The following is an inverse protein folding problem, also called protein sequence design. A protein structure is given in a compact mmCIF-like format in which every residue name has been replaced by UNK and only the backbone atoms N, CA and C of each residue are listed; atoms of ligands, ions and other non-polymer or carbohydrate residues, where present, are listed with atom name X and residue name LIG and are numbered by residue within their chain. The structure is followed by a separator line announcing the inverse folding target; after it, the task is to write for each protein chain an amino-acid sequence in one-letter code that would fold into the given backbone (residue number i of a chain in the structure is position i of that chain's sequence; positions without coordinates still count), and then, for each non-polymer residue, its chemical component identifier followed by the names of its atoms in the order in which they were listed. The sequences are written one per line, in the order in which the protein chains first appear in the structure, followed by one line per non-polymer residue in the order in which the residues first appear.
data_IF_851081797866
#
_entry.id   IF_851081797866
#
_cell.length_a   1.000
_cell.length_b   1.000
_cell.length_c   1.000
_cell.angle_alpha   90.00
_cell.angle_beta   90.00
_cell.angle_gamma   90.00
#
_symmetry.space_group_name_H-M   'P 1'
#
loop_
_entity.id
_entity.type
_entity.pdbx_description
1 polymer ?
#
# COMPACT_ATOMS: atom_id res chain seq x y z
N UNK A 1 -27.89 -14.84 3.70
CA UNK A 1 -27.80 -14.49 2.88
C UNK A 1 -27.58 -12.97 2.53
N UNK A 2 -28.13 -11.55 3.61
CA UNK A 2 -27.25 -10.33 3.32
C UNK A 2 -26.32 -10.28 3.06
N UNK A 3 -25.96 -10.90 4.63
CA UNK A 3 -24.09 -11.29 4.65
C UNK A 3 -23.18 -11.49 3.39
N UNK A 4 -23.76 -12.25 2.99
CA UNK A 4 -23.01 -13.05 1.49
C UNK A 4 -23.10 -12.35 0.50
N UNK A 5 -23.62 -11.12 0.20
CA UNK A 5 -23.43 -10.42 -0.54
C UNK A 5 -22.73 -9.15 -0.51
N UNK A 6 -23.02 -8.61 1.03
CA UNK A 6 -22.40 -7.74 1.07
C UNK A 6 -20.99 -8.38 1.17
N UNK A 7 -20.36 -9.64 1.50
CA UNK A 7 -19.01 -10.02 1.47
C UNK A 7 -18.72 -10.36 -0.79
N UNK A 8 -19.47 -10.76 -0.91
CA UNK A 8 -19.19 -10.61 -2.54
C UNK A 8 -18.69 -8.97 -3.26
N UNK A 9 -18.95 -8.22 -2.95
CA UNK A 9 -19.15 -6.79 -3.46
C UNK A 9 -18.22 -6.30 -2.29
N UNK A 10 -18.21 -6.20 -1.09
CA UNK A 10 -17.37 -5.82 -0.57
C UNK A 10 -15.48 -5.91 -0.31
N UNK A 11 -15.82 -6.95 -0.51
CA UNK A 11 -14.51 -8.34 -1.17
C UNK A 11 -13.09 -7.41 -2.28
N UNK A 12 -14.42 -7.56 -3.08
CA UNK A 12 -13.37 -7.04 -4.30
C UNK A 12 -13.23 -5.55 -4.50
N UNK A 13 -14.15 -4.68 -4.07
CA UNK A 13 -14.01 -3.53 -3.72
C UNK A 13 -12.41 -2.96 -2.76
N UNK A 14 -12.52 -3.82 -1.96
CA UNK A 14 -11.52 -3.52 -0.74
C UNK A 14 -10.46 -3.92 -1.42
N UNK A 15 -10.37 -4.78 -2.19
CA UNK A 15 -9.19 -5.55 -2.96
C UNK A 15 -8.51 -4.78 -3.86
N UNK A 16 -9.48 -4.02 -4.73
CA UNK A 16 -9.18 -3.06 -5.87
C UNK A 16 -8.95 -0.82 -5.15
N UNK A 17 -9.71 -1.37 -4.21
CA UNK A 17 -9.45 0.46 -3.46
C UNK A 17 -8.11 0.20 -2.86
N UNK A 18 -7.82 -0.57 -1.63
CA UNK A 18 -7.47 -0.67 -0.47
C UNK A 18 -5.72 -1.68 -1.29
N UNK A 19 -6.15 -3.07 -1.51
CA UNK A 19 -4.84 -3.49 -1.52
C UNK A 19 -4.10 -3.47 -2.34
N UNK A 20 -4.73 -3.25 -3.68
CA UNK A 20 -3.69 -2.81 -5.16
C UNK A 20 -3.25 -1.53 -4.62
N UNK A 21 -4.07 -0.48 -4.00
CA UNK A 21 -3.31 0.88 -3.74
C UNK A 21 -2.21 0.51 -2.63
N UNK A 22 -2.52 -0.04 -1.82
CA UNK A 22 -1.43 -0.39 -0.75
C UNK A 22 0.28 -0.96 -1.03
N UNK A 23 -0.44 -1.74 -2.04
CA UNK A 23 0.58 -2.61 -2.94
C UNK A 23 1.48 -1.66 -3.92
N UNK A 24 0.58 -0.89 -4.47
CA UNK A 24 1.65 0.26 -5.48
C UNK A 24 2.57 1.24 -4.91
N UNK A 25 1.56 2.02 -3.84
CA UNK A 25 2.59 2.47 -2.59
C UNK A 25 3.76 1.78 -2.21
N UNK A 26 3.71 0.56 -1.90
CA UNK A 26 4.78 -0.18 -1.16
C UNK A 26 5.91 -0.45 -2.18
N UNK A 27 5.46 -0.76 -3.73
CA UNK A 27 6.43 -0.68 -4.59
C UNK A 27 7.16 0.62 -4.75
N UNK A 28 6.25 1.58 -5.23
CA UNK A 28 6.89 3.06 -4.75
C UNK A 28 7.99 3.61 -4.15
N UNK A 29 7.55 2.96 -2.25
CA UNK A 29 8.75 3.58 -1.09
C UNK A 29 9.52 1.92 -1.18
N UNK A 30 9.47 1.11 -1.82
CA UNK A 30 10.77 -0.24 -2.11
C UNK A 30 11.61 0.53 -3.34
N UNK A 31 11.11 1.10 -4.54
CA UNK A 31 12.51 1.49 -5.31
C UNK A 31 12.95 3.11 -4.84
N UNK A 32 11.98 3.91 -4.31
CA UNK A 32 12.44 5.57 -3.33
C UNK A 32 13.55 5.08 -2.58
N UNK A 33 13.37 3.41 -1.70
CA UNK A 33 14.70 3.12 -0.73
C UNK A 33 15.55 3.51 -1.35
N UNK A 34 16.04 2.90 -2.87
CA UNK A 34 17.31 2.45 -3.03
C UNK A 34 18.07 3.81 -3.94
N UNK A 35 17.25 4.77 -3.57
CA UNK A 35 17.67 5.92 -4.00
C UNK A 35 17.59 7.10 -3.42
N UNK A 36 16.80 7.06 -1.94
CA UNK A 36 17.18 7.91 -0.90
C UNK A 36 17.29 7.16 0.36
N UNK A 37 17.46 5.80 0.57
CA UNK A 37 17.74 4.86 1.94
C UNK A 37 16.37 5.62 2.62
N UNK A 38 16.85 5.82 4.29
CA UNK A 38 16.17 6.37 5.33
C UNK A 38 15.53 7.22 5.14
N UNK A 39 16.02 8.12 4.43
CA UNK A 39 15.05 9.78 4.28
C UNK A 39 13.78 9.57 3.71
N UNK A 40 13.63 8.19 2.63
CA UNK A 40 11.90 8.17 2.13
C UNK A 40 11.04 8.02 3.15
N UNK A 41 11.76 7.90 4.04
CA UNK A 41 10.02 7.67 5.54
C UNK A 41 10.12 9.06 6.02
N UNK A 42 10.63 9.69 5.60
CA UNK A 42 10.39 11.67 6.13
C UNK A 42 9.73 12.23 5.07
N UNK A 43 9.00 11.32 3.72
CA UNK A 43 8.55 12.45 2.91
C UNK A 43 6.92 11.81 2.61
N UNK A 44 6.19 12.48 2.66
CA UNK A 44 4.66 11.86 2.00
C UNK A 44 4.85 11.15 1.09
N UNK A 45 3.24 10.72 0.50
CA UNK A 45 3.69 10.07 -0.85
C UNK A 45 3.25 10.96 -1.89
N UNK A 46 2.29 11.93 -2.17
CA UNK A 46 2.43 13.09 -3.14
C UNK A 46 4.01 13.91 -3.03
N UNK A 47 4.49 13.72 -2.27
CA UNK A 47 6.09 14.48 -2.75
C UNK A 47 6.88 13.25 -3.12
N UNK A 48 7.07 12.07 -2.83
CA UNK A 48 7.62 11.11 -3.16
C UNK A 48 7.08 10.89 -4.54
N UNK A 49 5.42 10.12 -5.12
CA UNK A 49 5.14 9.87 -6.20
C UNK A 49 5.91 11.64 -7.79
N UNK A 50 6.02 12.53 -7.19
CA UNK A 50 6.06 13.92 -7.80
C UNK A 50 7.78 13.43 -7.82
N UNK A 51 8.77 13.35 -6.99
CA UNK A 51 10.23 12.81 -7.40
C UNK A 51 10.16 11.84 -8.11
N UNK A 52 9.42 10.83 -8.19
CA UNK A 52 9.70 9.74 -8.49
C UNK A 52 8.88 9.37 -10.09
N UNK A 53 8.10 10.91 -10.33
CA UNK A 53 7.23 11.05 -11.88
C UNK A 53 8.15 10.41 -12.90
N UNK A 54 9.34 10.40 -13.46
CA UNK A 54 10.77 9.91 -14.03
C UNK A 54 9.95 7.98 -14.73
N UNK A 55 9.88 7.41 -13.41
CA UNK A 55 9.72 6.07 -13.35
C UNK A 55 8.01 5.77 -13.49
N UNK A 56 6.89 6.69 -13.40
CA UNK A 56 5.70 6.96 -13.58
C UNK A 56 5.22 6.28 -12.71
N UNK A 57 5.28 6.91 -11.24
CA UNK A 57 4.90 6.59 -10.35
C UNK A 57 3.42 7.80 -9.99
N UNK A 58 3.56 9.17 -10.59
CA UNK A 58 2.59 10.00 -10.47
C UNK A 58 1.66 9.70 -11.47
N UNK A 59 0.72 8.57 -11.03
CA UNK A 59 -0.64 8.27 -12.14
C UNK A 59 -1.76 7.85 -11.20
N UNK A 60 -1.79 8.27 -9.95
CA UNK A 60 -2.88 8.70 -8.42
C UNK A 60 -3.59 7.31 -8.41
N UNK A 61 -2.82 6.38 -8.59
CA UNK A 61 -2.55 4.78 -7.93
C UNK A 61 -1.95 4.65 -7.03
N UNK A 62 -0.65 5.04 -7.40
CA UNK A 62 0.35 5.32 -6.17
C UNK A 62 0.48 6.04 -5.28
N UNK A 63 -0.20 7.03 -4.71
CA UNK A 63 -0.49 7.54 -3.93
C UNK A 63 -2.03 7.75 -3.24
N UNK A 64 -2.33 8.14 -1.87
CA UNK A 64 -3.32 8.05 -0.95
C UNK A 64 -4.38 9.20 -2.15
N UNK A 65 -5.44 9.20 -1.25
CA UNK A 65 -6.66 9.90 -2.09
C UNK A 65 -5.93 11.68 -0.99
N UNK A 66 -6.19 12.45 -1.44
CA UNK A 66 -5.99 13.47 -0.97
C UNK A 66 -6.56 13.80 0.03
N UNK A 67 -7.87 13.51 0.81
CA UNK A 67 -7.80 13.65 2.07
C UNK A 67 -7.52 12.52 3.16
N UNK A 68 -6.63 11.79 2.43
CA UNK A 68 -5.19 10.99 3.13
C UNK A 68 -3.67 11.76 2.98
N UNK A 69 -3.56 12.50 2.27
CA UNK A 69 -2.73 13.05 1.52
C UNK A 69 -1.37 13.77 2.20
N UNK A 70 -1.51 13.92 3.41
CA UNK A 70 -0.93 14.44 4.43
C UNK A 70 -0.48 13.33 5.58
N UNK A 71 -0.86 11.99 5.36
CA UNK A 71 -0.06 11.02 6.03
C UNK A 71 1.26 10.67 5.44
N UNK A 72 2.35 10.36 6.66
CA UNK A 72 3.39 10.10 6.11
C UNK A 72 3.18 7.94 6.20
N UNK A 73 4.17 7.76 5.06
CA UNK A 73 3.84 6.30 5.07
C UNK A 73 5.08 5.42 6.25
N UNK A 74 3.83 5.42 7.06
CA UNK A 74 4.81 4.37 7.86
C UNK A 74 4.84 3.00 7.63
N UNK A 75 5.76 2.75 7.46
CA UNK A 75 6.12 1.38 6.76
C UNK A 75 5.11 0.08 7.51
N UNK A 76 4.66 -0.31 6.87
CA UNK A 76 3.28 -0.91 7.20
C UNK A 76 3.61 -2.05 8.82
N UNK A 77 3.75 -1.89 9.79
CA UNK A 77 3.38 -2.68 10.79
C UNK A 77 2.23 -3.38 10.72
N UNK A 78 1.30 -2.59 10.59
CA UNK A 78 -0.03 -3.35 10.02
C UNK A 78 0.23 -4.73 9.03
N UNK A 79 0.84 -4.35 7.76
CA UNK A 79 1.02 -4.97 6.67
C UNK A 79 1.87 -6.55 6.96
N UNK A 80 3.26 -6.19 7.51
CA UNK A 80 4.06 -6.82 8.47
C UNK A 80 3.81 -8.32 9.26
N UNK A 81 2.71 -7.30 10.16
CA UNK A 81 1.63 -8.03 11.00
C UNK A 81 0.54 -8.60 10.80
N UNK A 82 -0.44 -8.35 9.78
CA UNK A 82 -1.01 -9.15 8.32
C UNK A 82 -0.27 -9.73 8.08
N UNK A 83 0.62 -10.45 7.42
CA UNK A 83 1.40 -11.02 6.93
C UNK A 83 1.97 -12.33 7.63
N UNK A 84 2.69 -12.13 8.82
CA UNK A 84 2.83 -12.47 10.31
C UNK A 84 1.86 -13.75 10.67
N UNK A 85 0.64 -12.62 10.70
CA UNK A 85 -0.73 -13.43 11.09
C UNK A 85 -1.09 -14.23 10.09
N UNK A 86 -1.33 -13.76 8.74
CA UNK A 86 -1.30 -14.85 7.73
C UNK A 86 -0.53 -16.04 7.46
N UNK A 87 1.16 -15.98 7.87
CA UNK A 87 2.40 -16.97 7.58
C UNK A 87 1.65 -18.00 9.11
N UNK A 88 1.21 -17.31 10.25
CA UNK A 88 1.10 -18.26 11.13
C UNK A 88 -0.02 -19.11 11.57
N UNK A 89 -1.52 -18.57 10.87
CA UNK A 89 -2.14 -19.04 10.23
C UNK A 89 -2.74 -20.21 9.19
N UNK A 90 -1.56 -19.74 8.05
CA UNK A 90 -1.47 -20.87 6.72
C UNK A 90 -0.05 -20.91 7.11
N UNK A 91 0.45 -21.61 7.70
CA UNK A 91 2.12 -21.96 7.92
C UNK A 91 1.84 -23.37 6.50
N UNK A 92 2.66 -22.50 5.07
CA UNK A 92 2.87 -23.56 4.28
C UNK A 92 2.71 -24.52 4.04
N UNK A 93 2.03 -25.48 3.54
CA UNK A 93 2.44 -27.22 3.53
C UNK A 93 3.72 -27.53 2.62
N UNK A 94 4.28 -28.39 4.08
CA UNK A 94 5.54 -28.99 3.94
C UNK A 94 5.44 -29.62 2.26
#
# INVERSE_FOLDING_TARGET
MLTLVISLLAIPIADTLVIQRDRNRNEMYGEAFWIYGFIVYDMNDTQLATELDYMGFNDGFHTLPDYLGGVKYEYPIFGLIFFAIATWIFPGTV
#
